data_IF_622428142709
#
_entry.id   IF_622428142709
#
_cell.length_a   1.000
_cell.length_b   1.000
_cell.length_c   1.000
_cell.angle_alpha   90.00
_cell.angle_beta   90.00
_cell.angle_gamma   90.00
#
_symmetry.space_group_name_H-M   'P 1'
#
loop_
_entity.id
_entity.type
_entity.pdbx_description
1 polymer ?
#
# COMPACT_ATOMS: atom_id res chain seq x y z
N UNK A 1 -13.90 9.96 -8.62
CA UNK A 1 -13.77 11.33 -8.08
C UNK A 1 -14.23 11.25 -7.05
N UNK A 2 -15.47 11.21 -6.74
CA UNK A 2 -16.56 11.25 -5.79
C UNK A 2 -16.57 10.51 -4.37
N UNK A 3 -15.97 8.91 -4.10
CA UNK A 3 -15.21 8.26 -3.59
C UNK A 3 -13.58 8.16 -3.08
N UNK A 4 -12.73 8.91 -3.87
CA UNK A 4 -11.95 9.61 -2.74
C UNK A 4 -12.14 10.80 -2.43
N UNK A 5 -12.69 11.93 -2.71
CA UNK A 5 -12.63 13.11 -2.33
C UNK A 5 -13.25 13.38 -1.03
N UNK A 6 -14.73 12.82 -1.19
CA UNK A 6 -15.74 12.70 -0.28
C UNK A 6 -15.46 12.78 1.31
N UNK A 7 -14.77 11.55 1.56
CA UNK A 7 -14.58 10.57 2.55
C UNK A 7 -13.10 11.14 3.21
N UNK A 8 -11.91 11.59 2.30
CA UNK A 8 -10.65 12.23 2.49
C UNK A 8 -11.39 13.41 3.23
N UNK A 9 -12.20 14.51 1.98
CA UNK A 9 -12.53 16.23 3.09
C UNK A 9 -13.04 15.46 4.59
N UNK A 10 -14.12 14.75 4.63
CA UNK A 10 -14.97 14.70 5.73
C UNK A 10 -13.79 14.49 7.03
N UNK A 11 -12.98 13.70 6.69
CA UNK A 11 -11.67 13.37 7.86
C UNK A 11 -10.53 14.59 7.84
N UNK A 12 -10.81 15.41 7.24
CA UNK A 12 -9.82 16.43 6.84
C UNK A 12 -11.13 17.49 8.20
N UNK A 13 -12.20 17.70 7.48
CA UNK A 13 -13.05 18.70 8.17
C UNK A 13 -12.51 18.82 9.42
N UNK A 14 -12.57 18.31 10.38
CA UNK A 14 -12.41 18.62 12.15
C UNK A 14 -11.14 19.29 12.44
N UNK A 15 -10.06 18.52 11.53
CA UNK A 15 -8.85 19.63 11.41
C UNK A 15 -8.96 20.93 11.07
N UNK A 16 -9.72 20.88 9.61
CA UNK A 16 -9.95 22.25 8.52
C UNK A 16 -10.32 23.18 9.87
N UNK A 17 -11.44 22.69 10.37
CA UNK A 17 -11.97 23.69 11.39
C UNK A 17 -11.58 24.10 12.91
N UNK A 18 -10.15 23.26 12.82
CA UNK A 18 -10.00 23.28 14.38
C UNK A 18 -10.74 22.93 15.59
N UNK A 19 -11.31 22.18 15.06
CA UNK A 19 -12.52 21.60 16.34
C UNK A 19 -11.59 21.17 17.68
N UNK A 20 -12.10 21.86 18.98
CA UNK A 20 -11.52 21.03 19.89
C UNK A 20 -11.83 19.45 20.49
N UNK A 21 -12.53 19.16 19.99
CA UNK A 21 -13.78 17.68 19.89
C UNK A 21 -14.69 17.16 18.88
N UNK A 22 -14.51 16.17 18.71
CA UNK A 22 -15.79 15.53 17.78
C UNK A 22 -16.78 14.53 18.56
N UNK A 23 -17.43 14.55 19.18
CA UNK A 23 -18.53 13.50 19.89
C UNK A 23 -17.44 12.93 20.80
N UNK A 24 -16.70 13.64 21.94
CA UNK A 24 -16.60 13.70 22.78
C UNK A 24 -14.70 12.89 22.66
N UNK A 25 -14.45 12.66 21.33
CA UNK A 25 -13.01 12.62 20.86
C UNK A 25 -12.15 13.59 21.09
N UNK A 26 -10.71 14.32 21.99
CA UNK A 26 -9.94 15.39 21.91
C UNK A 26 -9.07 15.58 20.80
N UNK A 27 -9.52 16.84 19.71
CA UNK A 27 -8.28 16.78 18.71
C UNK A 27 -7.60 17.73 18.44
N UNK A 28 -6.50 17.91 17.97
CA UNK A 28 -5.59 18.48 18.04
C UNK A 28 -5.84 19.89 17.05
N UNK A 29 -5.12 21.16 17.74
CA UNK A 29 -5.80 22.30 17.39
C UNK A 29 -4.59 22.80 16.50
N UNK A 30 -3.47 22.07 15.85
CA UNK A 30 -2.18 22.04 14.87
C UNK A 30 -3.39 22.34 13.39
N UNK A 31 -4.72 22.04 13.11
CA UNK A 31 -5.13 21.96 11.83
C UNK A 31 -4.73 20.85 11.02
N UNK A 32 -4.38 21.40 10.22
CA UNK A 32 -4.14 20.42 8.64
C UNK A 32 -2.57 19.98 9.30
N UNK A 33 -1.73 20.52 9.65
CA UNK A 33 -0.43 20.22 10.21
C UNK A 33 -0.51 19.18 10.92
N UNK A 34 -1.38 18.63 11.74
CA UNK A 34 -1.82 16.97 12.26
C UNK A 34 -1.85 16.09 11.17
N UNK A 35 -2.43 16.16 10.06
CA UNK A 35 -2.59 15.51 9.10
C UNK A 35 -1.51 15.49 8.47
N UNK A 36 -0.52 16.34 8.16
CA UNK A 36 0.80 16.00 7.38
C UNK A 36 1.15 15.23 8.17
N UNK A 37 2.05 15.79 9.39
CA UNK A 37 3.14 15.06 10.43
C UNK A 37 2.28 13.80 10.61
N UNK A 38 1.27 12.63 10.25
CA UNK A 38 1.10 11.86 10.66
C UNK A 38 2.60 10.84 10.46
N UNK A 39 2.73 9.59 10.82
CA UNK A 39 3.55 9.13 10.76
C UNK A 39 3.78 8.48 9.48
N UNK A 40 5.32 8.64 9.40
CA UNK A 40 6.02 7.86 7.58
C UNK A 40 5.85 9.30 6.58
N UNK A 41 4.88 10.13 6.41
CA UNK A 41 4.75 10.95 5.81
C UNK A 41 6.18 11.72 5.75
N UNK A 42 6.38 12.97 7.15
CA UNK A 42 7.52 13.47 6.63
C UNK A 42 9.10 12.44 6.64
N UNK A 43 8.86 11.18 6.93
CA UNK A 43 10.19 10.78 6.74
C UNK A 43 10.41 10.79 4.66
N UNK A 44 9.08 10.70 4.39
CA UNK A 44 9.28 10.56 2.80
C UNK A 44 9.46 11.66 2.62
N UNK A 45 9.26 13.42 3.16
CA UNK A 45 9.60 14.29 2.54
C UNK A 45 11.44 14.93 2.88
N UNK A 46 12.03 13.97 3.90
CA UNK A 46 13.27 13.71 4.10
C UNK A 46 13.29 13.80 2.70
N UNK A 47 13.67 12.56 2.23
CA UNK A 47 13.87 12.37 0.51
C UNK A 47 13.65 13.24 -0.65
N UNK A 48 12.12 13.37 -0.52
CA UNK A 48 11.69 14.45 -1.76
C UNK A 48 13.13 15.43 -1.36
N UNK A 49 13.20 16.27 -0.32
CA UNK A 49 14.23 17.76 -0.59
C UNK A 49 15.61 16.71 -0.85
N UNK A 50 16.36 15.77 -0.40
CA UNK A 50 17.42 15.51 -0.27
C UNK A 50 18.15 14.69 -1.49
N UNK A 51 17.39 13.76 -1.92
CA UNK A 51 17.32 12.77 -2.96
C UNK A 51 18.30 11.95 -2.61
N UNK A 52 18.49 11.77 -1.15
CA UNK A 52 19.22 11.01 -0.06
C UNK A 52 20.48 11.36 0.14
N UNK A 53 20.88 12.30 -0.01
CA UNK A 53 21.96 13.12 0.02
C UNK A 53 22.32 13.06 1.48
N UNK A 54 23.48 12.07 1.56
CA UNK A 54 23.49 12.15 3.33
C UNK A 54 24.02 13.20 4.05
N UNK A 55 25.11 14.45 2.95
CA UNK A 55 24.80 15.50 3.48
C UNK A 55 23.56 16.42 4.13
N UNK A 56 23.22 16.37 3.03
CA UNK A 56 21.95 17.40 3.44
C UNK A 56 20.72 16.80 4.30
N UNK A 57 21.09 15.57 4.52
CA UNK A 57 19.78 14.94 5.57
C UNK A 57 20.18 15.44 7.09
N UNK A 58 21.82 15.17 7.35
CA UNK A 58 22.51 15.38 8.29
C UNK A 58 22.31 16.66 9.31
N UNK A 59 22.27 17.66 7.46
CA UNK A 59 22.26 19.32 8.08
C UNK A 59 21.19 19.94 8.22
N UNK A 60 20.12 19.46 7.27
CA UNK A 60 19.01 20.18 8.01
C UNK A 60 17.68 19.51 8.32
N UNK A 61 18.26 18.05 8.68
CA UNK A 61 16.81 17.34 9.07
C UNK A 61 17.33 16.26 10.67
N UNK A 62 16.64 17.40 11.91
CA UNK A 62 17.12 16.63 13.18
C UNK A 62 16.67 15.56 13.67
N UNK A 63 16.06 14.24 13.10
CA UNK A 63 15.82 13.06 12.94
C UNK A 63 16.83 11.92 13.78
N UNK A 64 16.34 11.80 14.88
CA UNK A 64 17.19 10.21 15.45
C UNK A 64 17.41 9.07 14.83
N UNK A 65 17.87 9.32 13.56
CA UNK A 65 17.61 8.03 12.57
C UNK A 65 19.05 8.33 11.86
N UNK A 66 19.66 7.33 11.21
CA UNK A 66 20.62 7.01 10.47
C UNK A 66 20.54 7.40 8.93
N UNK A 67 21.41 7.65 8.30
CA UNK A 67 21.00 7.69 7.25
C UNK A 67 20.83 7.18 6.36
N UNK A 68 21.06 6.18 6.52
CA UNK A 68 20.25 4.57 5.59
C UNK A 68 18.93 4.05 6.44
N UNK A 69 18.30 4.75 7.21
CA UNK A 69 17.44 4.60 7.34
C UNK A 69 16.16 4.96 5.96
N UNK A 70 16.62 6.28 5.44
CA UNK A 70 15.94 6.38 4.40
C UNK A 70 15.90 5.92 3.02
N UNK A 71 16.84 4.71 3.07
CA UNK A 71 16.89 3.48 1.98
C UNK A 71 15.88 3.02 1.86
N UNK A 72 14.95 3.08 3.25
CA UNK A 72 13.22 1.65 3.30
C UNK A 72 12.59 3.24 2.53
N UNK A 73 12.81 4.38 1.72
CA UNK A 73 11.56 5.55 1.57
C UNK A 73 11.99 5.30 -0.14
N UNK A 74 11.39 4.36 -1.07
CA UNK A 74 11.40 4.13 -2.14
C UNK A 74 11.36 5.24 -2.80
N UNK A 75 11.62 5.88 -4.07
CA UNK A 75 12.15 7.09 -4.66
C UNK A 75 10.55 7.57 -5.53
N UNK A 76 9.66 6.77 -5.91
CA UNK A 76 8.61 7.37 -6.49
C UNK A 76 7.41 8.15 -6.18
N UNK A 77 7.53 7.75 -4.70
CA UNK A 77 6.36 8.15 -4.00
C UNK A 77 7.39 10.55 -3.93
N UNK A 78 8.35 9.98 -3.02
CA UNK A 78 9.42 11.50 -3.12
C UNK A 78 9.66 12.16 -4.20
N UNK A 79 9.66 11.42 -5.27
CA UNK A 79 10.17 12.26 -6.66
C UNK A 79 8.79 13.04 -7.11
N UNK A 80 7.11 12.33 -7.13
CA UNK A 80 6.07 13.04 -7.11
C UNK A 80 5.95 14.27 -6.20
N UNK A 81 5.92 13.82 -5.26
CA UNK A 81 5.84 15.05 -3.91
C UNK A 81 7.04 16.01 -4.65
N UNK A 82 8.13 15.99 -5.42
CA UNK A 82 8.99 16.93 -5.36
C UNK A 82 8.47 17.98 -6.82
N UNK A 83 8.07 16.64 -7.72
CA UNK A 83 7.32 17.91 -8.59
C UNK A 83 6.03 18.23 -8.68
N UNK A 84 5.62 18.08 -7.71
CA UNK A 84 4.29 18.89 -7.15
C UNK A 84 4.45 20.00 -6.37
N UNK A 85 5.27 20.07 -5.60
CA UNK A 85 6.21 20.94 -4.67
C UNK A 85 6.43 22.62 -5.53
N UNK A 86 6.48 22.13 -6.88
CA UNK A 86 6.75 23.44 -7.58
C UNK A 86 5.66 24.10 -7.29
N UNK A 87 4.15 23.82 -7.06
CA UNK A 87 3.10 24.18 -7.22
C UNK A 87 2.62 24.61 -5.82
N UNK A 88 3.01 23.99 -4.91
CA UNK A 88 2.91 24.34 -3.88
C UNK A 88 3.92 23.75 -2.28
N UNK A 89 3.86 24.03 -1.31
CA UNK A 89 4.80 23.48 0.08
C UNK A 89 4.89 21.68 -0.03
N UNK A 90 6.37 21.51 -0.21
CA UNK A 90 6.50 19.67 -0.03
C UNK A 90 5.32 19.41 0.63
N UNK A 91 4.98 19.49 2.12
CA UNK A 91 3.85 18.76 2.92
C UNK A 91 2.51 18.94 2.28
N UNK A 92 1.52 19.58 1.01
CA UNK A 92 0.92 19.82 0.90
C UNK A 92 0.97 19.13 -0.79
N UNK A 93 2.28 19.48 -1.07
CA UNK A 93 2.50 18.83 -2.30
C UNK A 93 1.95 16.79 -1.93
N UNK A 94 2.27 16.35 -0.89
CA UNK A 94 2.36 15.02 -0.46
C UNK A 94 1.23 14.61 -0.16
N UNK A 95 -0.03 15.46 -0.08
CA UNK A 95 -0.98 15.06 0.73
C UNK A 95 -2.62 15.27 -1.20
N UNK A 96 -1.57 16.11 -1.99
CA UNK A 96 -2.07 16.15 -3.32
C UNK A 96 -1.81 15.05 -3.53
N UNK A 97 0.03 13.65 -3.47
CA UNK A 97 -0.13 13.30 -4.43
C UNK A 97 -0.49 12.01 -4.06
N UNK A 98 -0.57 11.62 -2.42
CA UNK A 98 -1.56 10.64 -1.83
C UNK A 98 -2.91 11.12 -2.32
N UNK A 99 -3.68 11.82 -2.55
CA UNK A 99 -5.45 11.67 -2.70
C UNK A 99 -5.51 11.75 -4.10
N UNK A 100 -4.08 11.76 -5.33
CA UNK A 100 -4.50 11.56 -6.39
C UNK A 100 -4.06 10.23 -6.73
N UNK A 101 -3.51 9.87 -6.26
CA UNK A 101 -2.71 8.54 -5.80
C UNK A 101 -3.85 7.54 -5.34
N UNK A 102 -4.79 7.82 -4.52
CA UNK A 102 -6.16 7.24 -3.97
C UNK A 102 -7.20 6.87 -5.25
N UNK A 103 -7.16 8.28 -5.81
CA UNK A 103 -8.17 8.13 -6.88
C UNK A 103 -7.61 6.94 -8.08
N UNK A 104 -6.46 7.50 -8.27
CA UNK A 104 -6.09 5.87 -9.59
C UNK A 104 -6.25 4.43 -8.85
N UNK A 105 -6.01 4.44 -7.70
CA UNK A 105 -6.21 2.91 -6.87
C UNK A 105 -7.79 2.62 -7.33
N UNK A 106 -8.95 3.46 -6.79
CA UNK A 106 -10.30 3.79 -6.92
C UNK A 106 -10.63 3.07 -8.14
N UNK A 107 -9.87 4.40 -8.89
CA UNK A 107 -10.21 3.98 -10.93
C UNK A 107 -9.93 2.37 -11.28
N UNK A 108 -8.73 2.27 -10.92
CA UNK A 108 -8.25 1.06 -11.27
C UNK A 108 -8.67 -0.23 -10.58
N UNK A 109 -9.19 -0.24 -9.22
CA UNK A 109 -9.90 -1.21 -8.52
C UNK A 109 -11.17 -1.37 -8.93
N UNK A 110 -12.18 -0.50 -9.59
CA UNK A 110 -13.59 0.29 -10.01
C UNK A 110 -13.38 -1.16 -11.49
N UNK A 111 -12.28 -0.90 -12.12
CA UNK A 111 -12.10 -1.55 -13.24
C UNK A 111 -11.75 -3.11 -13.26
N UNK A 112 -11.07 -3.29 -11.81
CA UNK A 112 -11.14 -4.62 -12.22
C UNK A 112 -12.30 -5.38 -11.65
N UNK A 113 -13.24 -4.46 -10.82
CA UNK A 113 -14.31 -4.99 -10.26
C UNK A 113 -15.49 -5.18 -11.68
N UNK A 114 -15.79 -4.32 -12.21
CA UNK A 114 -16.09 -4.70 -13.58
C UNK A 114 -15.85 -5.91 -14.29
N UNK A 115 -14.59 -6.52 -14.07
CA UNK A 115 -14.64 -7.62 -14.60
C UNK A 115 -15.13 -8.77 -14.16
N UNK A 116 -15.88 -8.57 -12.83
CA UNK A 116 -17.02 -9.33 -12.34
C UNK A 116 -17.93 -9.12 -11.67
N UNK A 117 -18.65 -7.94 -11.73
CA UNK A 117 -19.80 -7.13 -11.73
C UNK A 117 -20.20 -6.38 -12.84
N UNK A 118 -21.62 -6.11 -12.66
CA UNK A 118 -22.16 -4.85 -13.22
C UNK A 118 -21.81 -3.53 -12.50
N UNK A 119 -22.44 -2.45 -13.70
CA UNK A 119 -21.76 -1.47 -13.18
C UNK A 119 -22.20 -0.59 -11.82
N UNK A 120 -23.27 -0.87 -11.38
CA UNK A 120 -23.53 -0.32 -9.96
C UNK A 120 -23.15 -1.01 -8.82
N UNK A 121 -22.84 -2.38 -8.98
CA UNK A 121 -22.48 -3.45 -7.90
C UNK A 121 -20.62 -3.08 -7.53
N UNK A 122 -20.36 -2.77 -9.09
CA UNK A 122 -18.88 -2.35 -9.12
C UNK A 122 -18.67 -0.62 -8.54
N UNK A 123 -19.72 0.02 -8.80
CA UNK A 123 -19.33 1.35 -7.63
C UNK A 123 -19.64 1.01 -6.41
N UNK A 124 -20.38 0.05 -5.93
CA UNK A 124 -20.90 -0.08 -4.57
C UNK A 124 -19.64 -0.68 -4.10
N UNK A 125 -19.02 -1.77 -4.60
CA UNK A 125 -17.78 -2.45 -4.64
C UNK A 125 -16.50 -1.57 -4.08
N UNK A 126 -16.46 -0.28 -5.37
CA UNK A 126 -15.51 0.80 -4.87
C UNK A 126 -15.69 1.33 -3.82
N UNK A 127 -17.02 1.99 -3.61
CA UNK A 127 -17.49 3.13 -2.28
C UNK A 127 -16.76 2.01 -1.46
N UNK A 128 -17.27 0.81 -0.75
CA UNK A 128 -16.77 -0.08 0.06
C UNK A 128 -15.00 0.08 -0.06
N UNK A 129 -14.29 0.06 -1.01
CA UNK A 129 -13.20 -0.21 -0.89
C UNK A 129 -12.26 1.62 -0.80
N UNK A 130 -13.09 2.15 -0.86
CA UNK A 130 -12.47 3.69 -0.68
C UNK A 130 -12.62 4.03 1.05
N UNK A 131 -13.71 3.53 1.79
CA UNK A 131 -13.87 3.59 3.32
C UNK A 131 -13.19 2.02 4.29
N UNK A 132 -13.62 1.17 3.55
CA UNK A 132 -12.94 -0.07 4.14
C UNK A 132 -11.78 -0.75 3.94
N UNK A 133 -10.78 -1.26 4.94
CA UNK A 133 -11.05 -1.07 6.38
C UNK A 133 -10.47 0.33 6.74
N UNK A 134 -10.97 0.54 8.01
CA UNK A 134 -10.46 2.06 8.25
C UNK A 134 -9.34 2.54 8.14
N UNK A 135 -8.08 1.35 8.43
CA UNK A 135 -6.51 1.86 8.06
C UNK A 135 -6.48 2.38 6.62
N UNK A 136 -7.45 1.71 5.86
CA UNK A 136 -7.00 2.34 4.18
C UNK A 136 -7.55 3.79 4.15
N UNK A 137 -8.58 3.81 4.69
CA UNK A 137 -8.95 5.56 4.99
C UNK A 137 -8.33 6.33 5.81
N UNK A 138 -7.54 6.01 6.51
CA UNK A 138 -6.50 6.91 7.03
C UNK A 138 -5.34 7.31 6.40
N UNK A 139 -4.91 5.81 5.99
CA UNK A 139 -3.62 6.30 5.03
C UNK A 139 -3.74 6.61 3.32
N UNK A 140 -4.50 7.35 3.10
CA UNK A 140 -5.31 7.56 2.35
C UNK A 140 -5.79 9.13 2.13
N UNK A 141 -5.58 9.83 3.41
CA UNK A 141 -6.03 10.85 3.83
C UNK A 141 -5.20 11.30 4.68
N UNK A 142 -3.64 11.18 4.98
CA UNK A 142 -2.22 11.20 5.50
C UNK A 142 -1.44 11.24 4.38
N UNK A 143 -0.40 12.02 4.43
CA UNK A 143 0.70 12.03 3.76
C UNK A 143 1.52 10.25 3.74
N UNK A 144 1.09 9.76 3.03
CA UNK A 144 1.64 8.59 2.82
C UNK A 144 1.99 7.49 1.04
N UNK A 145 2.70 6.68 0.94
CA UNK A 145 2.53 6.22 -0.13
C UNK A 145 1.94 5.14 -0.62
N UNK A 146 1.35 4.82 0.76
CA UNK A 146 0.14 3.47 0.40
C UNK A 146 -0.46 3.67 -0.86
N UNK A 147 -1.24 4.83 -1.28
CA UNK A 147 -2.16 4.51 -2.09
C UNK A 147 -1.67 4.49 -3.62
N UNK A 148 -0.44 5.28 -3.85
CA UNK A 148 0.25 4.85 -4.72
C UNK A 148 0.79 3.22 -5.38
N UNK A 149 1.12 3.25 -4.24
CA UNK A 149 1.86 1.42 -4.35
C UNK A 149 0.68 0.44 -4.48
N UNK A 150 -0.37 0.35 -3.96
CA UNK A 150 -2.21 -0.21 -4.34
C UNK A 150 -2.46 -0.21 -5.65
N UNK A 151 -2.60 1.64 -6.10
CA UNK A 151 -2.91 1.53 -6.98
C UNK A 151 -1.64 1.09 -8.29
N UNK A 152 -0.69 0.91 -8.41
CA UNK A 152 0.19 0.75 -8.56
C UNK A 152 -0.15 -0.93 -9.22
N UNK A 153 -0.17 -1.51 -8.09
CA UNK A 153 -0.39 -3.17 -7.56
C UNK A 153 -1.49 -3.80 -8.08
N UNK A 154 -2.95 -2.70 -8.43
CA UNK A 154 -4.29 -3.00 -9.02
C UNK A 154 -3.94 -2.99 -10.43
N UNK A 155 -3.49 -1.78 -10.86
CA UNK A 155 -3.37 -1.49 -12.34
C UNK A 155 -2.06 -2.49 -13.15
N UNK A 156 -0.96 -2.93 -12.39
CA UNK A 156 -0.26 -4.15 -13.00
C UNK A 156 -1.29 -5.78 -13.30
N UNK A 157 -1.71 -5.97 -11.59
CA UNK A 157 -2.70 -7.00 -11.86
C UNK A 157 -3.61 -6.69 -13.05
N UNK A 158 -4.61 -5.85 -13.31
CA UNK A 158 -5.38 -5.52 -14.49
C UNK A 158 -4.98 -5.65 -15.53
N UNK A 159 -3.59 -4.98 -16.08
CA UNK A 159 -3.05 -5.06 -17.32
C UNK A 159 -2.55 -6.47 -17.80
N UNK A 160 -2.11 -7.06 -16.62
CA UNK A 160 -1.23 -8.86 -17.01
C UNK A 160 -2.82 -9.73 -17.11
N UNK A 161 -4.26 -9.58 -16.28
CA UNK A 161 -5.14 -10.14 -16.65
C UNK A 161 -5.70 -9.97 -18.30
N UNK A 162 -5.24 -9.03 -18.79
CA UNK A 162 -5.70 -8.46 -20.05
C UNK A 162 -4.91 -8.70 -21.07
N UNK A 163 -3.58 -8.98 -20.50
CA UNK A 163 -2.51 -9.16 -21.28
C UNK A 163 -1.69 -8.54 -21.86
N UNK A 164 -1.98 -7.29 -21.80
CA UNK A 164 -1.00 -5.84 -21.80
C UNK A 164 0.07 -6.26 -20.89
N UNK A 165 0.86 -7.15 -21.22
CA UNK A 165 2.10 -7.05 -20.17
C UNK A 165 2.86 -6.12 -19.97
N UNK A 166 3.24 -4.81 -21.41
CA UNK A 166 3.95 -3.39 -21.04
C UNK A 166 3.59 -2.94 -20.02
N UNK A 167 2.34 -2.37 -19.94
CA UNK A 167 1.63 -1.84 -19.00
C UNK A 167 1.26 -2.37 -17.69
N UNK A 168 1.21 -3.73 -17.75
CA UNK A 168 1.60 -4.57 -16.33
C UNK A 168 2.78 -4.42 -15.58
N UNK A 169 4.16 -4.44 -16.79
CA UNK A 169 5.79 -4.01 -16.40
C UNK A 169 5.84 -2.78 -15.99
N UNK A 170 5.36 -1.71 -16.58
CA UNK A 170 5.43 -0.24 -15.99
C UNK A 170 4.81 0.10 -14.90
N UNK A 171 3.37 -0.51 -14.66
CA UNK A 171 2.62 -0.39 -12.86
C UNK A 171 3.65 -1.00 -11.98
N UNK A 172 3.90 -2.32 -12.43
CA UNK A 172 4.39 -3.12 -11.46
C UNK A 172 6.33 -2.54 -11.30
N UNK A 173 6.90 -1.90 -11.94
CA UNK A 173 8.10 -1.03 -12.13
C UNK A 173 7.48 -0.09 -11.05
N UNK A 174 6.20 1.21 -11.40
CA UNK A 174 6.24 2.22 -10.53
C UNK A 174 5.52 0.96 -9.10
N UNK A 175 5.32 0.47 -8.89
CA UNK A 175 4.74 -0.31 -7.31
C UNK A 175 6.67 -0.79 -6.72
N UNK A 176 7.12 -1.35 -7.74
CA UNK A 176 8.14 -1.50 -6.77
C UNK A 176 9.48 -0.20 -6.53
N UNK A 177 9.21 1.06 -7.46
CA UNK A 177 9.96 2.26 -7.02
C UNK A 177 8.79 3.12 -6.33
N UNK A 178 7.54 2.63 -5.78
CA UNK A 178 7.35 2.88 -4.36
C UNK A 178 7.26 2.30 -3.02
N UNK A 179 7.42 0.88 -3.46
CA UNK A 179 7.82 0.19 -1.87
C UNK A 179 8.66 -0.86 -2.26
N UNK A 180 9.57 -1.66 -1.64
CA UNK A 180 10.12 -2.66 -1.37
C UNK A 180 9.20 -3.71 -2.10
N UNK A 181 7.80 -4.47 -1.04
CA UNK A 181 7.46 -5.16 -1.62
C UNK A 181 6.49 -5.57 -3.14
N UNK A 182 6.82 -4.47 -3.83
CA UNK A 182 6.63 -4.41 -5.17
C UNK A 182 6.98 -6.21 -6.07
N UNK A 183 8.30 -6.05 -5.41
CA UNK A 183 8.89 -6.92 -6.39
C UNK A 183 7.80 -8.72 -6.29
N UNK A 184 7.40 -8.84 -5.18
CA UNK A 184 6.03 -10.10 -5.33
C UNK A 184 5.60 -9.98 -6.25
N UNK A 185 4.81 -8.55 -7.41
CA UNK A 185 4.64 -8.97 -8.58
C UNK A 185 5.27 -9.73 -9.09
N UNK A 186 6.67 -9.51 -9.94
CA UNK A 186 7.39 -10.28 -10.07
C UNK A 186 7.40 -11.90 -10.16
N UNK A 187 7.16 -12.41 -8.59
CA UNK A 187 7.07 -13.66 -8.24
C UNK A 187 5.68 -13.83 -8.64
N UNK A 188 5.18 -13.31 -8.25
CA UNK A 188 3.53 -13.50 -8.50
C UNK A 188 3.46 -14.19 -10.27
N UNK A 189 3.50 -13.52 -10.99
CA UNK A 189 3.55 -13.34 -12.21
C UNK A 189 3.99 -14.58 -12.97
N UNK A 190 5.53 -14.69 -12.45
CA UNK A 190 5.96 -16.22 -12.41
C UNK A 190 5.50 -17.35 -12.35
N UNK A 191 4.48 -17.08 -11.11
CA UNK A 191 4.54 -17.96 -10.69
C UNK A 191 2.91 -18.43 -11.23
N UNK A 192 1.96 -17.39 -11.66
CA UNK A 192 1.00 -17.71 -12.69
C UNK A 192 1.61 -18.56 -14.21
N UNK A 193 2.62 -18.12 -14.65
CA UNK A 193 3.12 -19.01 -15.80
C UNK A 193 3.57 -20.10 -15.33
N UNK A 194 4.43 -20.57 -14.67
CA UNK A 194 4.35 -21.91 -13.87
C UNK A 194 3.36 -22.61 -13.73
N UNK A 195 2.27 -21.88 -13.11
CA UNK A 195 0.80 -22.63 -13.01
C UNK A 195 0.40 -23.31 -13.98
N UNK A 196 0.39 -21.94 -14.82
CA UNK A 196 -0.39 -22.52 -16.94
C UNK A 196 0.28 -23.93 -17.51
N UNK A 197 1.83 -23.30 -17.11
CA UNK A 197 2.83 -24.24 -18.50
C UNK A 197 2.48 -25.92 -17.47
N UNK A 198 2.73 -25.61 -15.99
CA UNK A 198 2.27 -27.61 -15.22
C UNK A 198 0.94 -27.83 -15.68
N UNK A 199 -0.06 -27.07 -15.59
CA UNK A 199 -1.57 -27.87 -16.24
C UNK A 199 -1.69 -27.99 -17.61
N UNK A 200 -0.74 -27.21 -18.45
CA UNK A 200 -0.57 -27.37 -19.70
C UNK A 200 -0.19 -28.89 -20.13
N UNK A 201 1.05 -28.99 -19.62
CA UNK A 201 1.72 -30.48 -19.93
C UNK A 201 1.01 -31.64 -18.74
N UNK A 202 0.57 -31.23 -17.88
CA UNK A 202 -0.27 -32.66 -17.27
C UNK A 202 -1.59 -32.88 -18.12
N UNK A 203 -2.03 -32.14 -18.91
CA UNK A 203 -3.41 -32.56 -19.70
C UNK A 203 -3.03 -32.56 -20.98
N UNK A 204 -2.34 -32.26 -21.77
CA UNK A 204 -1.57 -32.83 -22.80
C UNK A 204 -0.67 -33.32 -23.19
N UNK A 205 -0.64 -34.45 -23.83
CA UNK A 205 0.36 -35.18 -24.77
C UNK A 205 1.85 -34.95 -25.15
N UNK A 206 2.95 -35.84 -24.92
CA UNK A 206 3.99 -35.80 -24.87
C UNK A 206 4.70 -34.82 -25.87
N UNK A 207 4.25 -33.57 -26.70
CA UNK A 207 4.27 -33.30 -28.17
C UNK A 207 4.05 -31.63 -27.39
N UNK A 208 3.67 -30.93 -26.22
CA UNK A 208 3.10 -29.95 -25.79
C UNK A 208 4.67 -28.57 -25.95
N UNK A 209 4.49 -27.87 -27.19
CA UNK A 209 5.46 -26.67 -27.20
C UNK A 209 4.90 -25.58 -26.72
N UNK A 210 5.66 -25.23 -25.43
CA UNK A 210 4.91 -23.86 -24.76
C UNK A 210 5.62 -22.45 -25.71
N UNK A 211 4.56 -21.99 -25.98
CA UNK A 211 4.83 -20.62 -26.68
C UNK A 211 4.92 -19.50 -25.98
N UNK A 212 6.19 -18.82 -25.81
CA UNK A 212 6.26 -17.91 -24.36
C UNK A 212 6.19 -16.69 -25.25
N UNK A 213 5.58 -15.37 -24.76
CA UNK A 213 5.18 -14.24 -25.61
C UNK A 213 6.13 -13.82 -25.42
N UNK A 214 7.49 -13.00 -26.52
CA UNK A 214 8.44 -12.26 -25.77
C UNK A 214 7.59 -10.81 -25.33
N UNK A 215 6.62 -10.32 -25.41
CA UNK A 215 6.09 -9.49 -24.70
C UNK A 215 6.11 -9.50 -23.18
N UNK A 216 6.10 -10.42 -22.91
CA UNK A 216 5.91 -11.39 -21.51
C UNK A 216 6.88 -10.90 -20.65
N UNK A 217 8.36 -10.35 -21.40
CA UNK A 217 9.21 -9.98 -20.92
C UNK A 217 9.38 -8.85 -20.33
N UNK A 218 8.09 -7.77 -20.98
CA UNK A 218 7.92 -6.60 -20.36
C UNK A 218 7.98 -6.46 -18.67
N UNK A 219 7.47 -7.75 -17.85
CA UNK A 219 7.43 -7.58 -16.28
C UNK A 219 8.94 -8.03 -15.69
N UNK A 220 10.10 -7.66 -16.40
CA UNK A 220 11.65 -7.69 -15.91
C UNK A 220 11.80 -5.91 -15.70
N UNK A 221 10.89 -5.66 -16.43
CA UNK A 221 10.94 -3.87 -15.69
C UNK A 221 10.31 -3.77 -14.37
N UNK A 222 9.88 -4.84 -13.29
CA UNK A 222 9.79 -4.96 -11.74
C UNK A 222 11.23 -5.05 -11.72
N UNK A 223 12.08 -6.41 -11.40
CA UNK A 223 13.16 -6.32 -11.03
C UNK A 223 14.36 -5.12 -11.38
N UNK A 224 14.61 -5.03 -12.84
CA UNK A 224 15.41 -3.44 -13.19
C UNK A 224 14.70 -2.14 -12.52
N UNK A 225 13.71 -1.85 -11.94
CA UNK A 225 13.61 -1.30 -11.31
C UNK A 225 13.88 -1.08 -9.97
N UNK A 226 13.59 -2.42 -8.73
CA UNK A 226 14.61 -2.76 -8.03
C UNK A 226 16.42 -2.31 -7.96
N UNK A 227 16.78 -3.11 -9.20
CA UNK A 227 18.37 -3.16 -9.26
C UNK A 227 18.34 -1.24 -9.94
N UNK A 228 17.73 -0.60 -10.35
CA UNK A 228 17.91 0.96 -10.59
C UNK A 228 17.70 2.06 -8.85
N UNK A 229 16.73 1.09 -8.13
CA UNK A 229 16.93 1.70 -6.97
C UNK A 229 18.41 1.05 -6.39
N UNK A 230 18.56 0.06 -5.84
CA UNK A 230 20.15 0.02 -5.22
C UNK A 230 21.51 0.51 -5.93
N UNK A 231 21.30 0.73 -7.47
CA UNK A 231 22.22 1.75 -7.80
C UNK A 231 22.27 3.22 -7.36
N UNK A 232 21.05 4.16 -7.42
CA UNK A 232 20.97 5.18 -6.68
C UNK A 232 21.80 5.00 -4.79
N UNK A 233 21.39 4.28 -4.89
CA UNK A 233 21.68 3.75 -2.71
C UNK A 233 23.31 3.42 -3.10
N UNK A 234 24.55 2.88 -4.37
CA UNK A 234 25.36 2.61 -4.19
C UNK A 234 26.25 4.13 -4.46
N UNK A 235 25.14 5.09 -5.25
CA UNK A 235 25.79 6.11 -5.42
C UNK A 235 25.60 7.03 -4.34
N UNK A 236 24.62 7.10 -3.84
CA UNK A 236 24.17 8.45 -2.74
C UNK A 236 24.68 8.33 -0.91
N UNK A 237 24.60 6.58 -0.77
CA UNK A 237 24.93 6.27 -0.06
C UNK A 237 26.05 5.01 0.32
N UNK A 238 26.90 5.45 -1.07
CA UNK A 238 28.25 4.37 -1.06
C UNK A 238 27.58 3.05 -0.71
N UNK A 239 26.58 2.50 -0.63
CA UNK A 239 26.41 1.11 -0.38
C UNK A 239 25.05 0.49 -1.04
N UNK A 240 25.25 -0.52 -2.05
CA UNK A 240 24.33 -0.95 -3.00
C UNK A 240 23.01 -1.61 -2.45
N UNK A 241 23.27 -2.42 -0.77
CA UNK A 241 22.94 -2.81 -0.25
C UNK A 241 22.21 -1.92 0.76
N UNK A 242 22.43 -0.92 0.17
CA UNK A 242 21.88 0.06 2.08
C UNK A 242 20.74 -0.14 2.59
N UNK A 243 19.35 -0.58 1.90
CA UNK A 243 17.79 -1.01 2.27
C UNK A 243 18.23 -2.14 3.08
N UNK A 244 19.48 -3.10 3.00
CA UNK A 244 19.22 -3.91 4.25
C UNK A 244 19.84 -3.68 5.57
N UNK A 245 20.38 -2.43 5.98
CA UNK A 245 21.20 -1.61 6.82
C UNK A 245 20.09 -0.66 7.26
N UNK A 246 18.98 -0.39 6.80
CA UNK A 246 17.88 0.85 6.96
C UNK A 246 17.50 0.54 8.02
N UNK A 247 17.38 -0.38 8.66
CA UNK A 247 16.83 -0.75 10.47
C UNK A 247 14.89 -1.58 10.25
N UNK A 248 14.53 -0.97 8.64
CA UNK A 248 13.23 -1.22 8.43
C UNK A 248 12.61 -2.41 8.13
N UNK A 249 14.00 -3.43 7.09
CA UNK A 249 13.78 -5.27 7.34
C UNK A 249 14.08 -5.58 8.71
N UNK A 250 13.73 -5.17 10.11
CA UNK A 250 13.78 -5.80 11.19
C UNK A 250 12.21 -6.25 11.72
N UNK A 251 11.54 -5.97 10.70
CA UNK A 251 10.34 -6.62 11.01
C UNK A 251 9.87 -8.05 10.06
N UNK A 252 10.60 -8.62 9.44
CA UNK A 252 10.92 -10.15 8.82
C UNK A 252 11.43 -11.11 9.51
N UNK A 253 11.05 -11.94 10.46
CA UNK A 253 11.04 -12.73 11.04
C UNK A 253 10.70 -14.48 10.74
N UNK A 254 12.46 -15.22 11.45
CA UNK A 254 11.93 -16.79 10.60
C UNK A 254 11.73 -17.13 12.20
N UNK A 255 11.12 -18.47 12.52
CA UNK A 255 10.43 -18.71 11.79
C UNK A 255 8.85 -18.13 11.76
N UNK A 256 7.94 -18.36 10.84
CA UNK A 256 6.94 -17.69 11.05
C UNK A 256 5.87 -17.23 12.04
N UNK A 257 4.93 -16.78 11.99
CA UNK A 257 4.52 -15.98 13.46
C UNK A 257 5.02 -15.57 14.68
N UNK A 258 5.70 -14.70 14.40
CA UNK A 258 6.81 -13.98 15.57
C UNK A 258 5.63 -13.30 16.03
N UNK A 259 4.97 -12.44 15.26
CA UNK A 259 3.99 -11.65 15.70
C UNK A 259 3.35 -12.06 17.54
N UNK A 260 3.24 -13.31 17.77
CA UNK A 260 2.89 -13.25 18.62
C UNK A 260 3.23 -14.07 19.93
N UNK A 261 5.03 -13.26 19.77
CA UNK A 261 5.83 -13.24 20.65
C UNK A 261 5.59 -12.13 21.39
N UNK A 262 4.78 -11.13 22.23
CA UNK A 262 4.24 -10.09 23.17
C UNK A 262 5.51 -9.29 23.26
N UNK A 263 6.99 -10.51 23.47
CA UNK A 263 8.32 -9.30 23.78
C UNK A 263 9.02 -9.14 22.35
N UNK A 264 8.64 -9.37 21.34
CA UNK A 264 9.03 -9.34 19.95
C UNK A 264 9.58 -7.75 19.84
N UNK A 265 10.50 -7.16 19.13
CA UNK A 265 10.43 -5.55 18.50
C UNK A 265 9.11 -5.40 18.03
N UNK A 266 8.85 -4.49 18.52
CA UNK A 266 7.93 -3.45 17.84
C UNK A 266 6.08 -4.21 17.25
N UNK A 267 5.88 -5.26 18.52
CA UNK A 267 4.98 -6.00 18.97
C UNK A 267 4.16 -5.25 20.18
N UNK A 268 5.19 -5.66 21.23
CA UNK A 268 4.57 -5.02 22.65
C UNK A 268 3.56 -5.34 23.20
N UNK A 269 2.44 -6.13 22.70
CA UNK A 269 0.84 -6.34 23.81
C UNK A 269 1.14 -7.99 22.91
N UNK A 270 0.08 -8.41 24.24
CA UNK A 270 -0.52 -9.67 23.80
C UNK A 270 -1.92 -9.28 23.25
N UNK A 271 -2.34 -8.40 23.21
CA UNK A 271 -3.69 -7.96 22.07
C UNK A 271 -3.72 -7.86 21.12
N UNK A 272 -3.93 -9.09 20.44
CA UNK A 272 -3.22 -9.44 19.19
C UNK A 272 -5.00 -10.11 18.18
N UNK A 273 -5.85 -10.35 18.56
CA UNK A 273 -7.43 -10.65 18.26
C UNK A 273 -7.50 -10.46 16.33
N UNK A 274 -7.20 -9.23 16.53
CA UNK A 274 -7.25 -8.47 15.31
C UNK A 274 -6.33 -9.42 14.06
N UNK A 275 -5.08 -9.79 14.45
CA UNK A 275 -3.74 -10.57 14.00
C UNK A 275 -4.66 -11.60 13.08
N UNK A 276 -5.07 -12.40 14.37
CA UNK A 276 -5.85 -13.31 13.72
C UNK A 276 -6.74 -13.61 12.99
N UNK A 277 -7.92 -12.25 12.82
CA UNK A 277 -9.07 -11.71 11.75
C UNK A 277 -8.51 -11.71 10.47
N UNK A 278 -7.10 -10.54 10.38
CA UNK A 278 -6.25 -10.23 9.25
C UNK A 278 -5.81 -11.77 8.49
N UNK A 279 -5.21 -12.70 9.10
CA UNK A 279 -4.73 -13.78 8.74
C UNK A 279 -6.05 -14.50 8.30
N UNK A 280 -7.22 -14.86 8.95
CA UNK A 280 -8.54 -15.25 8.84
C UNK A 280 -8.74 -14.85 7.15
N UNK A 281 -8.90 -13.46 7.34
CA UNK A 281 -9.58 -12.95 5.71
C UNK A 281 -9.02 -13.17 4.54
N UNK A 282 -7.34 -12.75 5.00
CA UNK A 282 -6.60 -13.02 4.03
C UNK A 282 -6.81 -13.88 3.21
N UNK A 283 -6.05 -15.65 4.05
CA UNK A 283 -6.25 -16.74 3.73
C UNK A 283 -7.41 -17.40 2.82
N UNK A 284 -8.86 -16.89 3.42
CA UNK A 284 -10.27 -17.10 3.22
C UNK A 284 -10.24 -16.45 1.48
N UNK A 285 -9.78 -15.41 1.37
CA UNK A 285 -9.62 -14.45 0.27
C UNK A 285 -8.80 -15.08 -0.81
N UNK A 286 -7.96 -15.79 -0.30
CA UNK A 286 -6.96 -16.61 -1.60
C UNK A 286 -8.20 -17.75 -1.70
N UNK A 287 -7.94 -18.37 -0.64
CA UNK A 287 -9.13 -19.92 -1.06
C UNK A 287 -10.19 -19.55 -1.76
N UNK A 288 -10.85 -18.34 -1.87
CA UNK A 288 -12.21 -18.20 -2.22
C UNK A 288 -11.71 -17.45 -3.60
N UNK A 289 -10.46 -17.29 -4.15
CA UNK A 289 -10.23 -16.68 -5.36
C UNK A 289 -9.55 -17.52 -6.28
N UNK A 290 -8.81 -19.23 -5.33
CA UNK A 290 -8.21 -20.02 -6.09
C UNK A 290 -9.92 -20.75 -6.50
N UNK A 291 -10.76 -21.34 -5.59
CA UNK A 291 -12.28 -21.78 -5.83
C UNK A 291 -13.05 -20.85 -6.89
N UNK A 292 -12.64 -19.77 -7.31
CA UNK A 292 -13.43 -19.44 -8.59
C UNK A 292 -12.33 -18.92 -9.49
N UNK A 293 -11.70 -20.25 -9.90
CA UNK A 293 -10.51 -20.37 -10.74
C UNK A 293 -9.66 -18.85 -11.06
N UNK A 294 -9.53 -17.75 -10.38
CA UNK A 294 -8.90 -16.40 -10.73
C UNK A 294 -7.53 -16.57 -10.38
N UNK A 295 -6.65 -17.67 -11.27
CA UNK A 295 -4.94 -17.84 -10.88
C UNK A 295 -4.38 -16.35 -10.57
N UNK A 296 -4.54 -15.19 -11.29
CA UNK A 296 -3.73 -13.89 -11.19
C UNK A 296 -4.00 -13.66 -9.75
N UNK A 297 -4.94 -12.74 -9.57
CA UNK A 297 -5.17 -12.24 -7.96
C UNK A 297 -5.19 -13.07 -6.80
N UNK A 298 -5.22 -14.86 -7.17
CA UNK A 298 -4.92 -15.46 -6.39
C UNK A 298 -3.84 -15.95 -5.88
N UNK A 299 -2.55 -15.95 -6.63
CA UNK A 299 -1.02 -16.00 -7.08
C UNK A 299 -0.39 -14.96 -6.12
N UNK A 300 -0.81 -13.61 -6.39
CA UNK A 300 -0.66 -12.82 -5.84
C UNK A 300 -0.97 -12.42 -4.75
N UNK A 301 -2.37 -12.73 -4.11
CA UNK A 301 -2.48 -12.85 -2.71
C UNK A 301 -1.95 -13.41 -2.34
N UNK A 302 -1.36 -15.12 -2.69
CA UNK A 302 -1.16 -16.18 -1.74
C UNK A 302 0.24 -15.52 -1.42
N UNK A 303 1.24 -14.96 -2.59
CA UNK A 303 2.49 -14.81 -2.76
C UNK A 303 2.56 -13.36 -1.32
N UNK A 304 1.99 -12.32 -1.56
CA UNK A 304 2.11 -11.45 -0.37
C UNK A 304 1.22 -12.16 0.83
N UNK A 305 0.07 -12.55 0.91
CA UNK A 305 -0.36 -13.29 2.58
C UNK A 305 1.13 -14.15 3.12
N UNK A 306 1.46 -15.25 2.61
CA UNK A 306 2.76 -15.80 2.93
C UNK A 306 4.23 -14.91 3.29
N UNK A 307 4.03 -13.53 2.57
CA UNK A 307 5.02 -12.98 3.49
C UNK A 307 4.53 -12.02 4.59
N UNK A 308 3.32 -11.93 4.49
CA UNK A 308 2.65 -11.53 6.31
C UNK A 308 2.75 -12.13 7.61
N UNK A 309 3.13 -13.72 7.44
CA UNK A 309 2.97 -14.02 8.14
C UNK A 309 4.58 -14.50 8.61
N UNK A 310 5.73 -13.85 8.18
CA UNK A 310 6.73 -13.62 8.46
C UNK A 310 6.84 -11.85 9.54
N UNK A 311 6.11 -11.15 9.02
CA UNK A 311 5.85 -9.69 10.04
C UNK A 311 5.52 -9.71 11.55
N UNK A 312 6.34 -9.34 12.08
CA UNK A 312 6.68 -9.46 13.22
C UNK A 312 5.98 -7.43 13.06
N UNK A 313 5.06 -6.85 13.69
CA UNK A 313 5.12 -5.45 13.92
C UNK A 313 3.14 -5.41 14.26
N UNK A 314 2.98 -4.55 15.14
CA UNK A 314 1.88 -4.62 15.94
C UNK A 314 1.12 -4.11 14.68
N UNK A 315 1.12 -3.22 13.53
CA UNK A 315 0.79 -2.57 12.84
C UNK A 315 0.00 -3.51 11.67
N UNK A 316 0.12 -4.98 11.68
CA UNK A 316 -0.18 -5.76 10.41
C UNK A 316 -1.22 -5.39 9.63
N UNK A 317 -2.33 -4.42 9.88
CA UNK A 317 -3.22 -4.20 8.86
C UNK A 317 -2.57 -3.16 8.07
N UNK A 318 -1.98 -2.51 8.13
CA UNK A 318 -1.21 -1.72 7.37
C UNK A 318 -0.36 -2.40 6.13
N UNK A 319 0.25 -3.40 6.37
CA UNK A 319 1.43 -4.12 5.54
C UNK A 319 0.30 -4.83 4.90
N UNK A 320 -0.73 -5.09 5.43
CA UNK A 320 -1.83 -6.32 4.89
C UNK A 320 -2.72 -5.27 3.82
N UNK A 321 -2.75 -4.12 3.68
CA UNK A 321 -3.08 -3.31 3.02
C UNK A 321 -3.34 -3.74 1.33
N UNK A 322 -2.16 -4.12 0.68
CA UNK A 322 -2.25 -4.57 -0.56
C UNK A 322 -2.99 -5.77 -1.01
N UNK A 323 -3.46 -6.70 0.03
CA UNK A 323 -4.50 -7.65 0.23
C UNK A 323 -6.08 -6.78 -0.17
N UNK A 324 -5.84 -5.75 0.25
CA UNK A 324 -7.36 -5.49 0.42
C UNK A 324 -8.07 -5.26 -0.59
N UNK A 325 -7.55 -5.02 -1.97
CA UNK A 325 -8.47 -4.45 -2.81
C UNK A 325 -8.99 -6.20 -3.31
N UNK A 326 -7.96 -7.61 -3.05
CA UNK A 326 -8.42 -8.71 -3.72
C UNK A 326 -8.99 -9.51 -2.67
N UNK A 327 -9.11 -9.41 -1.30
CA UNK A 327 -9.79 -9.80 -0.48
C UNK A 327 -11.22 -9.36 -0.94
N UNK A 328 -11.52 -8.14 -0.83
CA UNK A 328 -12.72 -7.62 -1.25
C UNK A 328 -13.59 -7.79 -2.75
N UNK A 329 -12.73 -8.36 -3.88
CA UNK A 329 -12.95 -8.98 -5.16
C UNK A 329 -13.29 -10.48 -4.57
N UNK A 330 -12.23 -11.36 -3.60
CA UNK A 330 -13.23 -12.53 -3.20
C UNK A 330 -14.21 -12.90 -2.42
N UNK A 331 -14.30 -11.81 -1.47
CA UNK A 331 -16.21 -11.52 -0.49
C UNK A 331 -17.02 -10.87 -1.66
N UNK A 332 -16.93 -10.51 -2.94
CA UNK A 332 -17.84 -9.52 -3.61
C UNK A 332 -19.12 -9.74 -3.82
N UNK A 333 -19.70 -11.32 -3.71
CA UNK A 333 -21.43 -11.79 -3.65
C UNK A 333 -21.75 -11.25 -2.24
N UNK A 334 -20.85 -11.72 -0.85
CA UNK A 334 -21.50 -10.92 0.27
C UNK A 334 -21.43 -9.75 0.43
N UNK A 335 -20.44 -8.80 -0.39
CA UNK A 335 -20.58 -7.58 -0.07
C UNK A 335 -20.96 -6.55 -0.53
N UNK A 336 -21.93 -6.92 -1.80
CA UNK A 336 -22.67 -6.62 -2.45
C UNK A 336 -24.17 -7.13 -2.44
N UNK A 337 -24.64 -7.71 -1.34
CA UNK A 337 -25.99 -7.93 -0.76
C UNK A 337 -26.35 -6.84 -0.37
N UNK A 338 -28.00 -7.01 -0.12
CA UNK A 338 -28.90 -6.36 0.80
C UNK A 338 -28.43 -6.06 2.30
N UNK A 339 -28.08 -7.56 2.57
CA UNK A 339 -28.08 -7.20 4.19
C UNK A 339 -26.32 -6.51 4.71
N UNK A 340 -25.39 -6.59 3.54
CA UNK A 340 -24.11 -5.95 3.91
C UNK A 340 -24.05 -4.24 3.50
N UNK A 341 -25.15 -4.16 2.47
CA UNK A 341 -25.48 -2.57 2.60
C UNK A 341 -25.97 -1.61 3.89
N UNK A 342 -26.36 -2.74 4.59
CA UNK A 342 -27.20 -2.54 5.82
C UNK A 342 -26.02 -2.43 7.02
N UNK A 343 -25.31 -3.22 6.79
CA UNK A 343 -24.07 -3.41 8.01
C UNK A 343 -22.88 -2.36 7.40
N UNK A 344 -23.04 -2.40 6.19
CA UNK A 344 -21.62 -1.29 5.82
C UNK A 344 -22.05 0.29 6.17
N UNK A 345 -23.52 0.85 6.07
CA UNK A 345 -24.00 2.10 6.38
C UNK A 345 -23.60 2.19 7.94
N UNK A 346 -24.06 1.32 8.96
CA UNK A 346 -23.84 1.13 10.16
C UNK A 346 -22.36 1.36 10.53
N UNK A 347 -21.23 0.58 9.97
CA UNK A 347 -19.54 0.60 9.80
C UNK A 347 -19.37 2.16 9.46
N UNK A 348 -19.92 2.69 8.87
CA UNK A 348 -19.45 4.22 8.15
C UNK A 348 -19.17 5.29 9.24
N UNK A 349 -19.98 5.18 10.47
CA UNK A 349 -19.51 5.95 11.46
C UNK A 349 -18.57 5.75 12.32
N UNK A 350 -18.07 4.43 12.87
CA UNK A 350 -16.71 3.97 13.60
C UNK A 350 -15.73 3.71 12.65
N UNK A 351 -15.97 4.19 11.32
CA UNK A 351 -15.17 3.69 10.79
C UNK A 351 -14.30 5.30 10.87
N UNK A 352 -15.26 6.28 10.30
CA UNK A 352 -14.93 7.67 10.63
C UNK A 352 -14.36 8.32 11.89
N UNK A 353 -15.38 7.51 12.69
CA UNK A 353 -14.60 8.19 14.70
C UNK A 353 -12.66 7.45 14.53
N UNK A 354 -12.63 6.20 14.68
CA UNK A 354 -11.43 5.61 14.60
C UNK A 354 -10.38 6.09 13.67
N UNK A 355 -10.76 6.67 12.43
CA UNK A 355 -10.19 7.00 11.46
C UNK A 355 -9.37 9.08 11.94
N UNK A 356 -10.68 9.42 12.39
CA UNK A 356 -10.35 10.98 13.08
C UNK A 356 -9.53 10.35 14.31
N UNK A 357 -9.52 9.65 15.24
CA UNK A 357 -8.98 9.51 16.70
C UNK A 357 -7.29 9.08 16.53
N UNK A 358 -7.04 8.17 15.51
CA UNK A 358 -5.81 7.72 15.18
C UNK A 358 -5.12 8.75 14.54
N UNK A 359 -5.51 9.33 13.39
CA UNK A 359 -4.80 10.31 12.67
C UNK A 359 -4.83 11.55 13.72
N UNK A 360 -5.07 11.59 14.80
CA UNK A 360 -4.76 12.67 15.98
C UNK A 360 -4.01 12.16 17.01
N UNK A 361 -3.65 10.81 16.91
CA UNK A 361 -2.55 10.36 18.16
C UNK A 361 -1.17 10.04 17.41
N UNK A 362 -1.45 9.44 15.63
CA UNK A 362 -0.31 8.89 15.24
C UNK A 362 0.40 10.21 14.39
N UNK A 363 1.24 11.01 15.11
CA UNK A 363 1.56 12.20 14.90
C UNK A 363 3.35 12.51 15.81
N UNK A 364 4.04 12.28 14.30
CA UNK A 364 5.70 12.75 14.38
C UNK A 364 5.56 14.01 14.51
N UNK A 365 6.41 13.95 15.85
CA UNK A 365 6.86 15.41 16.62
C UNK A 365 7.85 15.90 15.75
N UNK A 366 7.56 16.98 15.53
CA UNK A 366 8.34 18.22 14.48
C UNK A 366 8.76 19.23 15.29
N UNK A 367 10.08 20.12 15.59
CA UNK A 367 10.19 21.13 16.17
C UNK A 367 10.24 21.72 14.60
N UNK A 368 10.77 22.12 13.97
CA UNK A 368 11.10 22.77 13.03
C UNK A 368 10.76 22.44 11.50
N UNK A 369 10.06 22.98 10.77
CA UNK A 369 9.72 23.01 9.66
C UNK A 369 10.10 23.00 8.31
N UNK A 370 10.82 24.31 8.64
CA UNK A 370 11.37 25.30 8.01
C UNK A 370 12.36 23.89 6.34
N UNK A 371 13.02 22.90 6.96
CA UNK A 371 13.86 22.11 5.85
C UNK A 371 12.61 21.51 5.32
N UNK A 372 11.62 21.29 5.80
CA UNK A 372 10.38 20.50 4.79
C UNK A 372 9.29 21.83 3.63
N UNK A 373 9.21 23.13 4.08
CA UNK A 373 8.99 23.85 3.08
C UNK A 373 9.47 23.82 1.90
#
# INVERSE_FOLDING_TARGET
>A
MLFTVVPTFLVWLPFLLKSESFLGIPLPQNGLQTVVANYDGPLYLVVTKTLYSANLIKENFAFPLPVEYYAAHFPLFPVLIRLFANITYAPYAMLIVTVASAFIAHLYFFKLARTYLDTEKSMFLTAIFSIFPARWLIVRSVGSPEPLFIAAIIAAIYYFKNKKYLLSGIFGAAAQLTKSPGILLFIAFVGVWAIDTLQKMSIVNKNFKYHFSPKALAILLIPASLLAVFCIYKLTFGSFTAYFSSGDNIHIFFPPFQIFNYSAPWVGTFWLEEILFIYSLGLLGVIHLIKDKDYIPATFSLVFFLTLIFVSHRDLLRYSLPLVPFVLISFRKLLVSKEFKIVFLFLLVPIYLYSISFVSQNVMHISDWTPFL
#
